data_IF_414257274676
#
_entry.id   IF_414257274676
#
_cell.length_a   1.000
_cell.length_b   1.000
_cell.length_c   1.000
_cell.angle_alpha   90.00
_cell.angle_beta   90.00
_cell.angle_gamma   90.00
#
_symmetry.space_group_name_H-M   'P 1'
#
loop_
_entity.id
_entity.type
_entity.pdbx_description
1 polymer ?
#
# COMPACT_ATOMS: atom_id res chain seq x y z
N UNK A 1 -24.73 0.78 -1.78
CA UNK A 1 -24.11 0.30 -2.88
C UNK A 1 -22.94 0.92 -3.64
N UNK A 2 -21.76 0.09 -3.22
CA UNK A 2 -20.36 0.93 -4.09
C UNK A 2 -19.84 -0.04 -4.51
N UNK A 3 -19.96 -1.07 -5.10
CA UNK A 3 -19.20 -2.30 -5.46
C UNK A 3 -18.17 -1.49 -6.65
N UNK A 4 -16.92 -1.17 -6.60
CA UNK A 4 -16.39 -0.70 -7.80
C UNK A 4 -16.51 -1.52 -9.26
N UNK A 5 -17.05 -2.61 -8.94
CA UNK A 5 -17.38 -3.60 -10.17
C UNK A 5 -18.51 -2.78 -11.30
N UNK A 6 -19.33 -1.58 -10.53
CA UNK A 6 -19.94 -0.94 -11.82
C UNK A 6 -19.45 0.57 -12.08
N UNK A 7 -18.87 0.54 -12.30
CA UNK A 7 -17.45 2.06 -12.51
C UNK A 7 -16.46 2.00 -13.33
N UNK A 8 -16.55 1.89 -14.80
CA UNK A 8 -15.15 1.56 -15.53
C UNK A 8 -14.64 3.25 -15.33
N UNK A 9 -13.09 3.11 -15.23
CA UNK A 9 -12.39 4.02 -15.53
C UNK A 9 -11.55 4.17 -16.44
N UNK A 10 -11.31 4.99 -17.21
CA UNK A 10 -9.99 5.09 -18.31
C UNK A 10 -9.10 5.10 -17.18
N UNK A 11 -7.71 4.70 -17.37
CA UNK A 11 -6.41 4.77 -17.02
C UNK A 11 -5.24 4.47 -18.01
N UNK A 12 -4.42 5.93 -18.28
CA UNK A 12 -3.45 6.14 -18.84
C UNK A 12 -2.53 5.63 -17.89
N UNK A 13 -1.71 4.63 -17.85
CA UNK A 13 -0.53 4.29 -17.42
C UNK A 13 0.75 3.97 -18.07
N UNK A 14 1.71 5.00 -17.82
CA UNK A 14 2.70 4.93 -17.97
C UNK A 14 3.82 3.72 -17.41
N UNK A 15 4.14 2.91 -18.00
CA UNK A 15 5.33 2.20 -17.39
C UNK A 15 6.69 2.57 -17.75
N UNK A 16 7.49 3.19 -16.81
CA UNK A 16 8.55 3.67 -16.13
C UNK A 16 9.68 2.66 -16.02
N UNK A 17 10.81 2.70 -16.91
CA UNK A 17 12.04 2.23 -16.94
C UNK A 17 12.49 1.78 -15.44
N UNK A 18 12.78 0.85 -14.75
CA UNK A 18 12.91 0.99 -13.13
C UNK A 18 14.31 0.82 -12.73
N UNK A 19 15.62 1.17 -14.02
CA UNK A 19 16.83 1.70 -13.67
C UNK A 19 17.43 2.96 -13.80
N UNK A 20 18.54 3.31 -13.01
CA UNK A 20 18.87 4.44 -12.62
C UNK A 20 18.87 5.86 -13.75
N UNK A 21 19.47 4.80 -14.59
CA UNK A 21 20.06 5.75 -15.65
C UNK A 21 18.75 6.16 -17.21
N UNK A 22 17.54 5.84 -16.13
CA UNK A 22 16.50 5.83 -17.25
C UNK A 22 15.57 7.33 -16.50
N UNK A 23 16.01 8.06 -15.58
CA UNK A 23 15.23 9.02 -14.95
C UNK A 23 14.40 9.90 -15.41
N UNK A 24 14.94 10.89 -16.58
CA UNK A 24 14.50 11.37 -17.74
C UNK A 24 13.41 10.89 -18.19
N UNK A 25 13.35 9.71 -18.47
CA UNK A 25 11.93 9.32 -18.77
C UNK A 25 10.59 9.23 -17.54
N UNK A 26 11.36 8.49 -16.42
CA UNK A 26 10.50 8.74 -15.52
C UNK A 26 9.90 9.93 -14.79
N UNK A 27 10.96 11.42 -15.62
CA UNK A 27 10.68 12.58 -15.39
C UNK A 27 9.59 12.86 -16.27
N UNK A 28 10.12 12.63 -17.60
CA UNK A 28 8.59 12.97 -18.66
C UNK A 28 7.36 12.96 -18.36
N UNK A 29 7.29 11.20 -17.74
CA UNK A 29 6.06 10.27 -17.41
C UNK A 29 5.72 11.01 -16.25
N UNK A 30 6.35 11.67 -15.16
CA UNK A 30 5.76 12.70 -13.70
C UNK A 30 5.04 13.76 -14.33
N UNK A 31 5.77 13.99 -15.36
CA UNK A 31 5.44 15.38 -15.81
C UNK A 31 3.83 15.42 -16.22
N UNK A 32 3.54 14.58 -17.21
CA UNK A 32 2.09 14.25 -17.84
C UNK A 32 1.19 13.35 -17.06
N UNK A 33 1.71 13.16 -15.33
CA UNK A 33 0.68 12.32 -15.23
C UNK A 33 0.00 12.83 -14.00
N UNK A 34 -1.12 12.58 -13.49
CA UNK A 34 -2.09 13.71 -12.32
C UNK A 34 -2.04 12.63 -10.95
N UNK A 35 -0.72 11.62 -11.08
CA UNK A 35 -0.46 10.71 -9.59
C UNK A 35 0.42 9.71 -10.21
N UNK A 36 0.69 9.09 -9.24
CA UNK A 36 2.13 8.08 -9.25
C UNK A 36 1.89 6.93 -8.48
N UNK A 37 2.09 5.75 -8.87
CA UNK A 37 1.80 4.53 -7.86
C UNK A 37 3.24 4.34 -8.12
N UNK A 38 3.91 4.09 -6.45
CA UNK A 38 5.09 3.63 -6.54
C UNK A 38 5.47 1.87 -6.34
N UNK A 39 6.20 1.53 -6.82
CA UNK A 39 6.17 0.07 -6.32
C UNK A 39 7.25 -0.16 -5.83
N UNK A 40 7.16 -1.17 -4.76
CA UNK A 40 8.00 -1.10 -3.34
C UNK A 40 8.15 -2.99 -2.98
N UNK A 41 9.52 -3.73 -3.68
CA UNK A 41 9.56 -4.86 -3.22
C UNK A 41 9.36 -5.26 -1.71
N UNK A 42 8.69 -5.69 -1.11
CA UNK A 42 8.94 -6.24 0.49
C UNK A 42 9.60 -7.01 0.70
N UNK A 43 10.45 -8.28 0.41
CA UNK A 43 11.47 -8.54 0.46
C UNK A 43 13.05 -7.51 0.22
N UNK A 44 12.89 -7.19 -0.06
CA UNK A 44 14.02 -5.93 -0.41
C UNK A 44 13.88 -4.74 0.51
N UNK A 45 12.92 -4.05 0.37
CA UNK A 45 12.81 -2.94 1.56
C UNK A 45 12.90 -1.96 0.53
N UNK A 46 13.16 -0.85 1.08
CA UNK A 46 12.96 0.68 0.50
C UNK A 46 14.63 0.60 0.19
N UNK A 47 14.84 0.94 -1.20
CA UNK A 47 16.13 1.39 -2.39
C UNK A 47 16.35 2.17 -2.62
N UNK A 48 17.82 2.84 -2.96
CA UNK A 48 17.94 3.76 -2.97
C UNK A 48 17.62 4.81 -4.39
N UNK A 49 16.63 4.05 -5.24
CA UNK A 49 15.97 4.19 -6.72
C UNK A 49 14.75 4.82 -6.09
N UNK A 50 13.69 3.71 -5.24
CA UNK A 50 12.44 3.98 -4.38
C UNK A 50 12.58 5.07 -3.90
N UNK A 51 13.60 5.84 -3.05
CA UNK A 51 13.92 7.18 -2.47
C UNK A 51 13.69 8.07 -3.54
N UNK A 52 15.20 7.94 -4.63
CA UNK A 52 14.73 9.09 -5.73
C UNK A 52 13.72 9.29 -6.22
N UNK A 53 12.80 8.46 -6.30
CA UNK A 53 11.53 8.44 -6.91
C UNK A 53 10.19 9.08 -6.15
N UNK A 54 10.45 8.76 -5.14
CA UNK A 54 9.85 9.10 -3.46
C UNK A 54 9.96 10.94 -3.72
N UNK A 55 11.12 11.50 -3.47
CA UNK A 55 11.50 12.47 -3.49
C UNK A 55 11.16 13.21 -4.90
N UNK A 56 11.39 12.61 -5.94
CA UNK A 56 10.53 13.56 -7.09
C UNK A 56 9.24 14.01 -7.16
N UNK A 57 8.78 12.75 -6.71
CA UNK A 57 7.22 12.71 -6.84
C UNK A 57 6.82 13.67 -5.83
N UNK A 58 7.51 13.65 -5.06
CA UNK A 58 7.12 14.81 -3.62
C UNK A 58 7.46 16.33 -4.06
N UNK A 59 8.71 16.47 -4.94
CA UNK A 59 9.02 17.84 -5.54
C UNK A 59 8.00 18.34 -6.62
N UNK A 60 7.30 17.35 -7.16
CA UNK A 60 6.16 17.45 -8.35
C UNK A 60 5.25 17.42 -8.29
N UNK A 61 4.80 17.99 -6.28
CA UNK A 61 3.82 17.51 -6.04
C UNK A 61 2.31 16.64 -6.19
N UNK A 62 3.06 15.76 -6.56
CA UNK A 62 1.95 14.58 -7.02
C UNK A 62 1.46 13.74 -6.30
N UNK A 63 -0.12 13.01 -5.95
CA UNK A 63 -0.62 12.57 -5.40
C UNK A 63 0.43 10.94 -5.63
N UNK A 64 0.75 10.49 -4.57
CA UNK A 64 1.61 9.11 -4.38
C UNK A 64 0.67 8.02 -3.81
N UNK A 65 0.35 7.11 -4.48
CA UNK A 65 -0.17 5.95 -3.99
C UNK A 65 0.90 4.85 -3.58
N UNK A 66 1.32 4.07 -2.14
CA UNK A 66 2.40 3.24 -2.54
C UNK A 66 1.62 1.37 -2.60
N UNK A 67 2.64 0.95 -3.67
CA UNK A 67 2.17 -0.46 -3.88
C UNK A 67 2.92 -1.44 -3.32
N UNK A 68 3.22 -1.95 -1.91
CA UNK A 68 4.10 -3.25 -1.91
C UNK A 68 3.89 -4.18 -2.18
N UNK A 69 5.03 -4.54 -3.04
CA UNK A 69 4.84 -5.72 -4.00
C UNK A 69 5.23 -6.86 -3.48
N UNK A 70 5.30 -8.01 -4.51
CA UNK A 70 5.83 -9.59 -4.09
C UNK A 70 5.82 -9.68 -2.58
N UNK A 71 4.51 -9.45 -2.06
CA UNK A 71 3.95 -10.07 -0.92
C UNK A 71 4.43 -11.40 -0.60
N UNK A 72 3.96 -12.55 -1.48
CA UNK A 72 4.41 -13.98 -1.66
C UNK A 72 5.73 -14.33 -1.29
N UNK A 73 6.86 -13.61 -1.92
CA UNK A 73 8.45 -14.05 -1.36
C UNK A 73 8.49 -13.74 0.26
N UNK A 74 7.39 -13.00 0.87
CA UNK A 74 7.64 -13.46 2.40
C UNK A 74 6.55 -14.42 2.84
N UNK A 75 5.99 -15.43 2.06
CA UNK A 75 5.32 -16.42 2.39
C UNK A 75 6.12 -17.61 1.87
N UNK A 76 6.56 -17.48 0.80
CA UNK A 76 7.24 -18.71 -0.20
C UNK A 76 8.41 -18.92 -0.22
N UNK A 77 9.05 -17.66 -0.13
CA UNK A 77 10.76 -18.01 -0.38
C UNK A 77 11.15 -17.80 1.76
N UNK A 78 10.89 -16.52 2.07
CA UNK A 78 11.02 -16.11 3.29
C UNK A 78 10.32 -17.36 4.39
N UNK A 79 9.60 -18.14 4.25
CA UNK A 79 7.93 -18.65 4.98
C UNK A 79 8.13 -18.13 6.29
N UNK A 80 7.82 -16.27 6.28
CA UNK A 80 7.82 -15.83 7.38
C UNK A 80 6.07 -16.43 8.43
N UNK A 81 6.11 -16.83 9.52
CA UNK A 81 4.90 -16.56 10.41
C UNK A 81 4.27 -15.53 9.90
N UNK A 82 3.09 -15.58 9.65
CA UNK A 82 1.65 -13.88 9.51
C UNK A 82 1.74 -12.95 10.05
N UNK A 83 2.80 -12.92 11.81
CA UNK A 83 2.83 -11.36 12.55
C UNK A 83 3.84 -11.32 11.64
N UNK A 84 4.95 -12.06 11.71
CA UNK A 84 6.38 -11.31 11.15
C UNK A 84 6.59 -10.62 9.84
N UNK A 85 5.72 -11.75 8.84
CA UNK A 85 5.07 -11.03 7.41
C UNK A 85 4.95 -9.59 7.93
N UNK A 86 3.71 -9.50 8.86
CA UNK A 86 3.14 -8.27 9.00
C UNK A 86 3.76 -7.13 9.71
N UNK A 87 4.80 -7.75 10.16
CA UNK A 87 6.06 -6.39 11.17
C UNK A 87 6.80 -5.98 9.85
N UNK A 88 7.32 -6.91 9.28
CA UNK A 88 7.93 -6.84 7.96
C UNK A 88 7.03 -5.93 7.12
N UNK A 89 6.14 -5.81 6.54
CA UNK A 89 5.07 -4.84 5.85
C UNK A 89 5.06 -3.40 6.79
N UNK A 90 5.07 -3.52 7.59
CA UNK A 90 4.99 -2.36 8.45
C UNK A 90 6.22 -1.74 8.89
N UNK A 91 7.37 -2.02 8.75
CA UNK A 91 8.82 -1.86 8.64
C UNK A 91 8.59 -0.75 7.84
N UNK A 92 8.85 -1.82 6.50
CA UNK A 92 8.82 -1.10 5.21
C UNK A 92 8.31 0.05 4.64
N UNK A 93 6.66 0.02 5.15
CA UNK A 93 5.69 1.47 5.33
C UNK A 93 6.55 2.83 6.33
N UNK A 94 6.71 2.39 7.52
CA UNK A 94 7.27 3.14 8.67
C UNK A 94 8.83 3.61 7.72
N UNK A 95 9.76 2.82 7.22
CA UNK A 95 10.84 3.18 6.32
C UNK A 95 10.28 4.60 5.35
N UNK A 96 9.41 3.95 4.66
CA UNK A 96 9.29 4.91 3.24
C UNK A 96 8.74 6.70 4.07
N UNK A 97 7.15 6.21 5.38
CA UNK A 97 7.02 7.46 6.25
C UNK A 97 8.05 8.27 6.96
N UNK A 98 9.14 7.71 7.25
CA UNK A 98 10.52 8.71 8.01
C UNK A 98 11.16 9.42 7.18
N UNK A 99 11.03 8.28 5.32
CA UNK A 99 11.95 9.14 4.71
C UNK A 99 11.35 10.31 4.13
N UNK A 100 9.71 10.11 3.68
CA UNK A 100 8.86 11.45 3.28
C UNK A 100 8.78 12.88 4.18
N UNK A 101 9.05 12.06 5.70
CA UNK A 101 9.22 13.45 6.29
C UNK A 101 10.31 13.77 6.88
N UNK A 102 11.13 13.16 6.35
CA UNK A 102 12.86 14.07 6.42
C UNK A 102 12.73 14.69 5.32
N UNK A 103 12.45 14.18 4.25
CA UNK A 103 12.12 15.43 2.78
C UNK A 103 11.23 16.05 2.18
N UNK A 104 10.38 15.79 3.44
CA UNK A 104 8.98 16.80 2.65
C UNK A 104 8.89 17.86 2.91
N UNK A 105 7.50 19.10 2.47
CA UNK A 105 7.57 20.01 2.72
C UNK A 105 6.55 19.95 4.17
N UNK A 106 6.94 20.41 4.64
CA UNK A 106 4.91 20.94 6.07
C UNK A 106 3.67 20.93 5.17
N UNK A 107 3.42 19.35 4.76
CA UNK A 107 1.79 19.09 4.21
C UNK A 107 1.81 17.51 3.62
N UNK A 108 3.20 16.92 3.25
CA UNK A 108 2.56 15.89 3.00
C UNK A 108 1.93 14.32 3.61
N UNK A 109 0.91 14.07 3.04
CA UNK A 109 0.29 13.25 3.88
C UNK A 109 1.14 11.94 3.85
N UNK A 110 0.92 11.45 5.68
CA UNK A 110 1.39 10.01 5.70
C UNK A 110 1.08 8.98 4.86
N UNK A 111 1.83 7.98 4.40
CA UNK A 111 1.50 6.54 3.97
C UNK A 111 0.59 5.71 4.92
N UNK A 112 -0.69 5.45 4.74
CA UNK A 112 -0.96 4.30 5.30
C UNK A 112 -2.59 3.45 5.01
N UNK A 113 -1.96 2.02 4.84
CA UNK A 113 -3.12 0.86 3.97
C UNK A 113 -4.59 1.25 4.52
N UNK A 114 -4.80 2.71 5.77
CA UNK A 114 -6.19 2.85 6.33
C UNK A 114 -6.68 3.97 5.75
N UNK A 115 -5.96 5.05 4.91
CA UNK A 115 -6.59 5.67 4.67
C UNK A 115 -6.50 5.71 2.55
N UNK A 116 -6.19 4.48 2.07
CA UNK A 116 -5.90 3.70 1.09
C UNK A 116 -4.98 4.41 0.08
N UNK A 117 -4.17 5.09 0.66
CA UNK A 117 -3.25 5.05 -0.30
C UNK A 117 -1.88 4.31 0.02
N UNK A 118 -2.12 3.09 -0.11
CA UNK A 118 -1.53 1.78 0.03
C UNK A 118 -2.25 0.60 -0.38
N UNK A 119 -1.28 0.06 -1.09
CA UNK A 119 -1.93 -1.43 -1.53
C UNK A 119 -0.87 -2.73 -1.34
N UNK A 120 -1.30 -3.94 -1.59
CA UNK A 120 -0.55 -4.80 -1.19
C UNK A 120 -0.60 -5.49 -2.30
N UNK A 121 0.59 -6.10 -3.15
CA UNK A 121 0.85 -6.77 -4.56
C UNK A 121 1.49 -8.04 -4.27
N UNK A 122 1.37 -9.34 -5.17
CA UNK A 122 1.90 -9.89 -6.19
C UNK A 122 1.78 -10.14 -7.69
N UNK A 123 2.66 -9.31 -8.31
CA UNK A 123 2.86 -9.14 -9.73
C UNK A 123 2.99 -10.67 -10.36
N UNK A 124 3.32 -11.45 -9.22
CA UNK A 124 3.63 -12.59 -9.92
C UNK A 124 2.28 -13.81 -9.84
N UNK A 125 1.35 -13.38 -8.98
CA UNK A 125 0.39 -14.17 -8.66
C UNK A 125 -0.66 -13.64 -9.05
N UNK A 126 -0.88 -12.14 -9.43
CA UNK A 126 -1.94 -11.35 -9.85
C UNK A 126 -2.84 -11.56 -8.82
N UNK A 127 -2.25 -10.57 -7.47
CA UNK A 127 -2.80 -10.44 -5.85
C UNK A 127 -2.43 -8.78 -6.21
N UNK A 128 -4.12 -8.65 -5.87
CA UNK A 128 -3.32 -6.68 -5.52
C UNK A 128 -4.88 -6.25 -4.72
N UNK A 129 -4.52 -5.88 -3.41
CA UNK A 129 -5.78 -5.42 -2.77
C UNK A 129 -4.91 -4.36 -1.96
N UNK A 130 -6.57 -3.32 -1.44
CA UNK A 130 -6.29 -2.71 -0.24
C UNK A 130 -7.17 -3.45 0.60
N UNK A 131 -6.94 -2.55 1.92
CA UNK A 131 -8.03 -3.01 2.69
C UNK A 131 -9.45 -3.15 2.47
N UNK A 132 -9.59 -2.26 2.27
CA UNK A 132 -10.97 -1.84 1.24
C UNK A 132 -11.48 -2.73 0.60
N UNK A 133 -10.81 -2.97 -0.55
CA UNK A 133 -11.17 -4.13 -1.67
C UNK A 133 -10.30 -5.49 -0.90
N UNK A 134 -10.00 -6.02 0.19
CA UNK A 134 -10.25 -7.20 0.64
C UNK A 134 -11.25 -7.27 1.82
N UNK A 135 -11.98 -6.48 2.45
CA UNK A 135 -12.77 -6.12 3.22
C UNK A 135 -14.13 -6.13 1.95
N UNK A 136 -14.58 -6.12 1.09
CA UNK A 136 -15.38 -5.93 0.08
C UNK A 136 -15.57 -7.84 -0.45
N UNK A 137 -14.35 -8.72 0.03
CA UNK A 137 -14.94 -10.11 -0.32
C UNK A 137 -15.35 -10.45 0.63
N UNK A 138 -14.84 -10.25 2.04
CA UNK A 138 -15.85 -10.50 3.09
C UNK A 138 -17.11 -10.34 2.97
N UNK A 139 -17.54 -9.07 2.63
CA UNK A 139 -19.22 -8.55 2.87
C UNK A 139 -19.59 -8.93 1.61
N UNK A 140 -19.36 -10.07 0.39
CA UNK A 140 -20.09 -10.44 -0.43
C UNK A 140 -20.04 -11.90 0.31
N UNK A 141 -19.50 -12.36 0.98
CA UNK A 141 -19.70 -13.53 1.48
C UNK A 141 -20.46 -13.77 3.06
N UNK A 142 -20.76 -12.55 3.54
CA UNK A 142 -21.33 -12.17 4.91
C UNK A 142 -22.04 -10.92 4.79
N UNK A 143 -23.16 -10.83 4.36
CA UNK A 143 -24.09 -10.04 3.76
C UNK A 143 -24.61 -8.88 4.79
N UNK A 144 -24.14 -8.69 6.11
CA UNK A 144 -24.02 -7.86 6.97
C UNK A 144 -23.18 -7.35 7.83
N UNK A 145 -22.21 -7.69 7.30
CA UNK A 145 -20.61 -7.01 6.87
C UNK A 145 -20.45 -5.25 6.49
N UNK A 146 -20.77 -4.60 7.21
CA UNK A 146 -20.07 -3.19 6.89
C UNK A 146 -17.97 -3.09 6.46
N UNK A 147 -18.32 -3.33 4.77
CA UNK A 147 -16.81 -3.58 4.76
C UNK A 147 -16.12 -2.27 4.93
N UNK A 148 -16.09 -0.94 4.76
CA UNK A 148 -16.07 0.19 5.20
C UNK A 148 -15.81 0.43 6.53
N UNK A 149 -16.17 -0.12 7.71
CA UNK A 149 -15.74 -0.25 9.04
C UNK A 149 -15.19 -1.15 9.32
N UNK A 150 -15.26 -2.34 8.58
CA UNK A 150 -13.91 -3.32 8.70
C UNK A 150 -12.40 -3.02 8.03
N UNK A 151 -12.26 -2.80 6.76
CA UNK A 151 -11.33 -2.16 6.27
C UNK A 151 -10.78 -1.76 7.43
N UNK A 152 -11.33 -0.26 7.88
CA UNK A 152 -10.67 0.35 9.21
C UNK A 152 -10.25 -0.42 10.25
N UNK A 153 -10.23 -1.22 10.38
CA UNK A 153 -9.68 -2.44 11.67
C UNK A 153 -8.85 -3.06 11.15
N UNK A 154 -8.94 -3.31 9.88
CA UNK A 154 -7.47 -4.49 8.95
C UNK A 154 -6.14 -4.32 9.46
N UNK A 155 -5.49 -2.71 9.79
CA UNK A 155 -4.29 -2.69 9.96
C UNK A 155 -4.13 -2.08 11.23
N UNK A 156 -2.93 -2.19 12.03
CA UNK A 156 -2.31 -1.78 13.08
C UNK A 156 -2.82 -2.70 14.42
N UNK A 157 -2.41 -2.47 15.59
CA UNK A 157 -2.74 -3.15 16.81
C UNK A 157 -4.28 -3.61 17.00
N UNK A 158 -5.06 -3.89 16.20
CA UNK A 158 -6.32 -4.47 16.11
C UNK A 158 -6.60 -6.23 16.28
N UNK A 159 -7.02 -6.59 17.07
CA UNK A 159 -6.98 -7.97 17.29
C UNK A 159 -8.56 -8.23 17.07
N UNK A 160 -9.10 -9.60 17.16
CA UNK A 160 -10.14 -10.34 16.69
C UNK A 160 -10.65 -11.25 17.33
N UNK A 161 -11.62 -11.34 18.38
CA UNK A 161 -11.55 -12.39 19.65
C UNK A 161 -12.85 -13.29 18.70
N UNK A 162 -13.00 -14.10 18.31
CA UNK A 162 -13.92 -15.30 17.81
C UNK A 162 -14.92 -15.81 18.63
N UNK A 163 -14.69 -15.86 20.19
CA UNK A 163 -15.86 -16.14 21.33
C UNK A 163 -16.43 -14.92 20.75
N UNK A 164 -16.20 -13.73 21.19
CA UNK A 164 -17.13 -12.61 21.55
C UNK A 164 -17.63 -11.98 20.28
N UNK A 165 -16.89 -12.21 18.47
CA UNK A 165 -16.99 -11.73 17.78
C UNK A 165 -16.80 -9.92 17.46
N UNK A 166 -15.80 -9.81 18.32
CA UNK A 166 -15.50 -7.99 18.42
C UNK A 166 -13.85 -7.80 18.45
N UNK A 167 -14.07 -6.79 17.59
CA UNK A 167 -12.33 -6.59 17.61
C UNK A 167 -11.87 -5.40 18.44
N UNK A 168 -10.67 -5.29 19.04
CA UNK A 168 -10.55 -4.92 20.19
C UNK A 168 -9.06 -4.19 20.00
N UNK A 169 -8.61 -3.54 20.50
CA UNK A 169 -7.37 -3.10 20.84
C UNK A 169 -6.91 -3.28 21.87
N UNK A 170 -5.41 -4.07 22.05
CA UNK A 170 -4.64 -3.85 23.39
C UNK A 170 -4.31 -2.88 24.01
N UNK A 171 -5.33 -2.11 24.60
CA UNK A 171 -4.95 -0.83 25.72
C UNK A 171 -3.46 -1.19 26.23
N UNK A 172 -2.28 -0.57 25.83
CA UNK A 172 -1.11 -0.84 26.76
C UNK A 172 -1.30 -0.21 28.19
N UNK A 173 -1.16 -1.70 29.06
CA UNK A 173 -1.06 -1.68 30.36
C UNK A 173 0.23 -1.04 30.60
#
# INVERSE_FOLDING_TARGET
>A
MSSSRNKSYLLNIFDTPGHVNFSDECTAAFRLSDGVVIIVDVHEGMMLNTERLLRHAVQERLPITICLNKIDRLILELKLPPADAYAKLKFTLDQINNFVQTFGEEDIPLFSPLMGNVIFASGRYSICFSLQSFANIYSSKYRELDSIGFAKRLWGDMFYDPATRKIYTKTTI
#
